data_IF_748324503243
#
_entry.id   IF_748324503243
#
_cell.length_a   1.000
_cell.length_b   1.000
_cell.length_c   1.000
_cell.angle_alpha   90.00
_cell.angle_beta   90.00
_cell.angle_gamma   90.00
#
_symmetry.space_group_name_H-M   'P 1'
#
loop_
_entity.id
_entity.type
_entity.pdbx_description
1 polymer ?
#
# COMPACT_ATOMS: atom_id res chain seq x y z
N UNK A 1 34.77 57.36 59.38
CA UNK A 1 33.60 56.17 59.91
C UNK A 1 32.26 55.78 59.96
N UNK A 2 31.78 55.55 59.18
CA UNK A 2 30.17 54.96 58.77
C UNK A 2 29.04 56.55 58.35
N UNK A 3 28.56 55.55 57.41
CA UNK A 3 26.88 56.04 56.68
C UNK A 3 26.85 56.08 55.85
N UNK A 4 26.47 56.37 54.90
CA UNK A 4 25.49 56.10 53.95
C UNK A 4 24.97 55.56 52.97
N UNK A 5 24.25 54.80 52.40
CA UNK A 5 22.70 54.88 51.81
C UNK A 5 22.96 55.83 50.28
N UNK A 6 21.99 55.10 49.49
CA UNK A 6 20.83 54.12 49.11
C UNK A 6 21.09 54.10 47.66
N UNK A 7 20.28 52.50 47.11
CA UNK A 7 19.77 52.59 46.11
C UNK A 7 20.00 53.07 44.57
N UNK A 8 19.90 52.90 43.40
CA UNK A 8 19.93 53.02 42.09
C UNK A 8 17.96 52.77 41.59
N UNK A 9 17.47 53.81 41.50
CA UNK A 9 16.17 53.91 40.68
C UNK A 9 15.99 54.43 39.73
N UNK A 10 16.42 53.89 38.54
CA UNK A 10 15.16 53.32 37.66
C UNK A 10 14.68 54.64 36.37
N UNK A 11 15.34 54.32 34.94
CA UNK A 11 14.15 54.78 33.83
C UNK A 11 14.36 54.11 32.74
N UNK A 12 13.39 53.48 32.11
CA UNK A 12 12.58 53.24 30.09
C UNK A 12 13.53 52.59 29.59
N UNK A 13 12.77 51.53 29.30
CA UNK A 13 11.77 51.46 28.72
C UNK A 13 11.53 50.61 27.30
N UNK A 14 10.47 49.92 26.89
CA UNK A 14 9.27 49.60 25.83
C UNK A 14 10.52 48.81 25.31
N UNK A 15 10.59 47.54 25.51
CA UNK A 15 10.63 46.22 24.45
C UNK A 15 8.77 46.05 24.18
N UNK A 16 8.01 46.52 23.63
CA UNK A 16 7.05 46.30 23.05
C UNK A 16 7.40 44.63 22.09
N UNK A 17 6.75 43.21 23.33
CA UNK A 17 7.18 41.96 23.18
C UNK A 17 5.88 41.94 21.61
N UNK A 18 5.86 41.46 20.64
CA UNK A 18 4.85 41.45 19.52
C UNK A 18 5.13 39.34 19.85
N UNK A 19 4.34 39.01 21.04
CA UNK A 19 4.33 37.97 20.88
C UNK A 19 3.25 37.34 19.61
N UNK A 20 3.92 36.74 19.08
CA UNK A 20 3.15 35.77 17.86
C UNK A 20 2.45 34.68 18.85
N UNK A 21 1.30 34.62 18.92
CA UNK A 21 0.95 33.30 19.55
C UNK A 21 0.93 32.22 18.34
N UNK A 22 2.10 31.48 18.98
CA UNK A 22 2.30 30.17 18.24
C UNK A 22 0.54 29.05 18.76
N UNK A 23 -0.18 29.55 17.93
CA UNK A 23 -1.24 28.86 17.97
C UNK A 23 -0.84 27.12 18.10
N UNK A 24 -0.94 26.53 18.93
CA UNK A 24 -0.54 25.16 19.03
C UNK A 24 -1.50 24.55 18.30
N UNK A 25 -0.57 23.66 17.47
CA UNK A 25 -1.54 22.50 16.32
C UNK A 25 -2.28 21.45 17.54
N UNK A 26 -3.18 21.49 17.63
CA UNK A 26 -3.68 20.50 18.19
C UNK A 26 -4.17 19.58 17.44
N UNK A 27 -4.27 18.26 18.19
CA UNK A 27 -4.29 16.58 18.35
C UNK A 27 -5.69 16.02 19.30
N UNK A 28 -6.60 17.20 18.87
CA UNK A 28 -8.03 17.11 19.38
C UNK A 28 -8.86 17.56 18.32
N UNK A 29 -9.90 17.28 18.44
CA UNK A 29 -10.72 17.33 17.58
C UNK A 29 -11.88 18.34 18.34
N UNK A 30 -12.18 19.78 17.74
CA UNK A 30 -13.13 20.81 18.14
C UNK A 30 -14.57 20.57 18.52
N UNK A 31 -15.06 19.48 18.23
CA UNK A 31 -16.55 19.01 18.12
C UNK A 31 -16.50 17.88 19.04
N UNK A 32 -15.75 17.03 19.25
CA UNK A 32 -15.80 16.23 20.05
C UNK A 32 -14.77 15.87 21.28
N UNK A 33 -13.64 16.70 20.94
CA UNK A 33 -12.81 16.84 22.23
C UNK A 33 -11.57 15.27 22.23
N UNK A 34 -11.99 14.69 21.00
CA UNK A 34 -10.90 13.11 21.12
C UNK A 34 -9.66 13.82 19.93
N UNK A 35 -8.95 12.54 20.44
CA UNK A 35 -7.44 12.77 19.39
C UNK A 35 -7.87 12.75 18.15
N UNK A 36 -7.54 13.53 17.33
CA UNK A 36 -7.80 13.87 15.66
C UNK A 36 -6.52 14.54 15.59
N UNK A 37 -5.54 14.37 14.36
CA UNK A 37 -4.97 14.66 13.89
C UNK A 37 -4.91 15.43 12.67
N UNK A 38 -6.00 15.38 11.84
CA UNK A 38 -6.82 16.71 11.09
C UNK A 38 -6.41 18.27 10.92
N UNK A 39 -6.31 18.58 11.91
CA UNK A 39 -5.52 20.11 12.31
C UNK A 39 -4.59 20.16 11.69
N UNK A 40 -3.54 19.03 12.65
CA UNK A 40 -2.16 18.93 12.25
C UNK A 40 -1.90 18.96 10.94
N UNK A 41 -2.40 17.76 10.01
CA UNK A 41 -2.09 17.48 8.68
C UNK A 41 -2.75 18.81 7.91
N UNK A 42 -3.64 19.70 8.10
CA UNK A 42 -4.40 20.53 7.60
C UNK A 42 -2.91 21.84 8.05
N UNK A 43 -2.30 21.49 9.05
CA UNK A 43 -1.58 23.01 8.99
C UNK A 43 0.09 22.13 8.88
N UNK A 44 0.11 21.22 9.11
CA UNK A 44 2.05 20.75 8.89
C UNK A 44 1.93 20.09 7.52
N UNK A 45 1.28 19.71 6.58
CA UNK A 45 1.51 19.80 5.25
C UNK A 45 2.48 20.64 4.39
N UNK A 46 3.45 21.09 4.78
CA UNK A 46 4.11 21.97 4.22
C UNK A 46 5.32 21.48 3.72
N UNK A 47 4.93 20.74 2.55
CA UNK A 47 5.74 20.27 1.70
C UNK A 47 6.74 18.80 2.06
N UNK A 48 6.41 18.24 3.17
CA UNK A 48 6.62 17.73 3.43
C UNK A 48 5.77 16.50 4.62
N UNK A 49 5.23 15.60 4.76
CA UNK A 49 4.81 14.76 5.50
C UNK A 49 5.71 12.91 5.79
N UNK A 50 6.24 12.61 7.07
CA UNK A 50 6.90 11.48 7.26
C UNK A 50 5.83 10.86 8.08
N UNK A 51 5.58 9.70 7.34
CA UNK A 51 4.90 8.55 7.93
C UNK A 51 5.22 7.32 8.28
N UNK A 52 5.31 6.87 9.32
CA UNK A 52 5.80 5.30 9.59
C UNK A 52 5.04 4.30 8.79
N UNK A 53 5.90 3.36 8.78
CA UNK A 53 5.52 2.19 8.21
C UNK A 53 5.69 1.15 9.46
N UNK A 54 4.88 0.04 9.40
CA UNK A 54 4.97 -1.11 10.49
C UNK A 54 4.36 -2.71 9.20
N UNK A 55 5.45 -3.59 9.34
CA UNK A 55 5.00 -4.58 8.43
C UNK A 55 5.02 -5.73 9.25
N UNK A 56 4.06 -6.34 9.28
CA UNK A 56 3.22 -7.65 9.97
C UNK A 56 3.08 -8.51 8.66
N UNK A 57 3.70 -8.73 7.62
CA UNK A 57 3.51 -9.77 6.62
C UNK A 57 4.26 -10.59 6.90
N UNK A 58 3.50 -12.09 7.55
CA UNK A 58 4.07 -13.42 7.88
C UNK A 58 5.05 -14.14 7.21
N UNK A 59 4.52 -13.64 5.97
CA UNK A 59 5.86 -14.37 4.83
C UNK A 59 7.71 -13.34 5.00
N UNK A 60 7.72 -12.40 5.69
CA UNK A 60 8.98 -11.53 6.01
C UNK A 60 8.85 -11.26 7.56
N UNK A 61 7.86 -11.67 8.31
CA UNK A 61 8.05 -11.37 10.05
C UNK A 61 7.51 -9.65 10.02
N UNK A 62 8.12 -9.21 11.31
CA UNK A 62 7.82 -8.04 11.54
C UNK A 62 9.03 -7.06 11.24
N UNK A 63 8.28 -6.15 10.91
CA UNK A 63 9.21 -5.08 10.43
C UNK A 63 9.02 -3.17 10.61
N UNK A 64 9.80 -2.15 10.41
CA UNK A 64 9.41 -1.67 10.57
C UNK A 64 10.25 -0.52 9.36
N UNK A 65 9.44 0.88 9.07
CA UNK A 65 10.22 1.96 7.97
C UNK A 65 9.43 3.29 8.40
N UNK A 66 10.24 4.07 7.51
CA UNK A 66 9.59 5.68 7.28
C UNK A 66 9.64 5.72 5.77
N UNK A 67 8.67 6.58 5.69
CA UNK A 67 8.38 7.47 4.06
C UNK A 67 8.22 8.76 4.63
N UNK A 68 8.93 9.39 3.58
CA UNK A 68 8.66 10.80 3.56
C UNK A 68 7.69 11.10 1.74
N UNK A 69 6.90 12.01 2.52
CA UNK A 69 5.97 12.49 1.57
C UNK A 69 6.13 13.79 1.48
N UNK A 70 6.80 14.40 -0.07
CA UNK A 70 6.81 15.89 -0.24
C UNK A 70 5.73 16.22 -1.26
N UNK A 71 5.11 17.11 -0.96
CA UNK A 71 3.89 17.95 -1.31
C UNK A 71 4.21 18.80 -2.00
N UNK A 72 3.87 18.66 -3.24
CA UNK A 72 4.32 19.84 -4.38
C UNK A 72 3.13 20.41 -4.88
N UNK A 73 3.43 21.88 -4.59
CA UNK A 73 2.14 22.74 -4.92
C UNK A 73 3.01 24.09 -4.54
N UNK A 74 1.33 24.94 -5.40
CA UNK A 74 2.00 26.73 -5.07
C UNK A 74 1.73 26.75 -3.92
N UNK A 75 1.97 28.30 -3.37
CA UNK A 75 1.31 28.70 -2.11
C UNK A 75 -0.06 29.16 -2.07
N UNK A 76 -0.66 29.12 -3.50
CA UNK A 76 -1.76 29.66 -3.53
C UNK A 76 -3.10 28.31 -3.31
N UNK A 77 -2.48 27.56 -4.29
CA UNK A 77 -2.87 25.69 -3.96
C UNK A 77 -2.76 25.26 -2.33
N UNK A 78 -1.76 25.68 -1.85
CA UNK A 78 -1.17 24.93 -0.51
C UNK A 78 -2.52 26.04 0.35
N UNK A 79 -2.47 27.19 -0.10
CA UNK A 79 -3.70 27.92 0.99
C UNK A 79 -4.97 27.89 0.71
N UNK A 80 -5.30 27.57 -0.54
CA UNK A 80 -6.71 26.91 -0.94
C UNK A 80 -7.16 25.14 -0.28
N UNK A 81 -6.25 24.28 -0.57
CA UNK A 81 -6.55 23.19 0.52
C UNK A 81 -5.94 23.45 1.80
N UNK A 82 -5.40 24.34 2.77
CA UNK A 82 -5.92 24.36 3.92
C UNK A 82 -7.21 24.81 4.28
N UNK A 83 -7.99 25.78 3.86
CA UNK A 83 -8.77 26.52 3.57
C UNK A 83 -9.64 25.30 3.61
N UNK A 84 -10.26 25.03 2.48
CA UNK A 84 -10.94 23.36 2.46
C UNK A 84 -10.92 22.84 3.22
N UNK A 85 -9.42 22.18 3.56
CA UNK A 85 -9.53 21.18 4.89
C UNK A 85 -9.95 21.57 6.53
N UNK A 86 -9.94 22.63 6.46
CA UNK A 86 -10.37 23.66 7.53
C UNK A 86 -11.90 23.77 7.71
N UNK A 87 -12.53 23.96 6.59
CA UNK A 87 -13.71 23.65 6.68
C UNK A 87 -14.85 22.37 6.34
N UNK A 88 -13.98 21.42 6.41
CA UNK A 88 -14.25 20.14 6.07
C UNK A 88 -15.02 19.79 7.61
N UNK A 89 -15.61 18.66 7.49
CA UNK A 89 -15.91 18.39 8.77
C UNK A 89 -15.92 16.67 8.73
N UNK A 90 -16.33 16.34 7.66
CA UNK A 90 -16.32 14.80 7.55
C UNK A 90 -16.04 14.45 6.49
N UNK A 91 -14.83 14.05 6.20
CA UNK A 91 -14.11 13.37 5.13
C UNK A 91 -14.06 13.83 3.54
N UNK A 92 -14.15 15.52 3.79
CA UNK A 92 -14.23 16.10 2.59
C UNK A 92 -13.49 16.60 2.21
N UNK A 93 -12.02 16.81 2.58
CA UNK A 93 -10.93 17.67 2.34
C UNK A 93 -9.78 16.30 1.77
N UNK A 94 -9.49 17.11 0.61
CA UNK A 94 -7.95 16.21 0.01
C UNK A 94 -6.74 16.51 0.46
N UNK A 95 -6.12 15.29 1.31
CA UNK A 95 -5.02 15.47 1.61
C UNK A 95 -3.80 15.32 0.30
N UNK A 96 -4.09 14.94 -0.23
CA UNK A 96 -2.74 14.69 -1.43
C UNK A 96 -2.88 15.80 -2.93
N UNK A 97 -1.33 16.42 -2.99
CA UNK A 97 -1.76 17.62 -3.68
C UNK A 97 -1.70 16.82 -5.46
N UNK A 98 -2.04 17.61 -6.13
CA UNK A 98 -1.82 17.32 -7.37
C UNK A 98 -0.19 16.11 -8.25
N UNK A 99 0.66 16.87 -7.69
CA UNK A 99 2.10 16.09 -7.31
C UNK A 99 2.49 15.96 -6.16
N UNK A 100 2.89 14.57 -5.73
CA UNK A 100 3.73 14.28 -4.65
C UNK A 100 4.68 13.39 -4.89
N UNK A 101 5.73 13.36 -4.63
CA UNK A 101 7.10 12.67 -4.84
C UNK A 101 6.79 12.04 -2.89
N UNK A 102 7.57 10.75 -3.03
CA UNK A 102 7.56 9.60 -1.73
C UNK A 102 8.68 8.91 -1.65
N UNK A 103 9.61 9.30 -0.79
CA UNK A 103 11.35 8.59 -0.51
C UNK A 103 10.91 7.45 0.87
N UNK A 104 11.49 6.32 0.81
CA UNK A 104 11.45 6.13 2.19
C UNK A 104 11.76 4.80 2.05
N UNK A 105 12.10 3.69 3.18
CA UNK A 105 12.43 2.77 3.16
C UNK A 105 12.12 1.72 4.29
N UNK A 106 12.08 0.55 4.53
CA UNK A 106 11.68 -0.54 5.51
C UNK A 106 12.62 -1.81 6.07
N UNK A 107 12.53 -2.17 6.86
CA UNK A 107 13.13 -3.76 7.17
C UNK A 107 12.38 -4.53 7.50
N UNK A 108 12.66 -5.60 8.35
CA UNK A 108 12.13 -6.90 8.62
C UNK A 108 12.83 -7.34 9.35
N UNK A 109 12.68 -8.39 10.66
CA UNK A 109 13.50 -9.07 11.19
C UNK A 109 14.04 -10.36 10.29
N UNK A 110 13.54 -10.84 9.17
CA UNK A 110 14.15 -11.75 8.90
C UNK A 110 15.35 -11.29 7.66
N UNK A 111 15.36 -9.57 7.50
CA UNK A 111 16.89 -9.13 7.18
C UNK A 111 16.38 -8.94 5.14
N UNK A 112 14.76 -8.67 4.92
CA UNK A 112 13.85 -8.20 3.92
C UNK A 112 14.06 -6.93 3.97
N UNK A 113 14.79 -6.23 3.28
CA UNK A 113 14.69 -4.24 3.16
C UNK A 113 14.58 -4.03 1.45
N UNK A 114 14.02 -2.79 2.02
CA UNK A 114 13.50 -2.37 0.69
C UNK A 114 13.56 -0.88 0.67
N UNK A 115 14.07 -0.07 -0.82
CA UNK A 115 14.10 1.84 -0.10
C UNK A 115 13.73 1.81 -1.81
N UNK A 116 13.09 2.90 -1.72
CA UNK A 116 11.93 3.24 -2.87
C UNK A 116 11.98 4.99 -3.01
N UNK A 117 11.70 5.45 -4.14
CA UNK A 117 11.24 6.45 -4.83
C UNK A 117 9.92 6.82 -5.62
N UNK A 118 8.98 6.83 -5.26
CA UNK A 118 7.96 7.45 -6.23
C UNK A 118 7.34 8.67 -6.03
N UNK A 119 6.82 9.00 -7.37
CA UNK A 119 6.43 10.03 -8.01
C UNK A 119 4.86 9.97 -8.59
N UNK A 120 3.88 11.08 -8.37
CA UNK A 120 2.97 11.16 -9.08
C UNK A 120 2.61 12.46 -9.42
N UNK A 121 1.84 12.52 -10.50
CA UNK A 121 1.81 14.28 -10.91
C UNK A 121 0.21 13.81 -11.62
N UNK A 122 -0.50 14.71 -11.39
CA UNK A 122 -1.85 15.43 -12.44
C UNK A 122 -2.00 16.41 -12.83
N UNK A 123 -2.21 16.75 -13.82
CA UNK A 123 -2.56 17.42 -14.71
C UNK A 123 -4.11 18.36 -15.72
N UNK A 124 -4.12 18.81 -15.78
CA UNK A 124 -5.25 19.44 -16.72
C UNK A 124 -6.76 19.29 -15.92
N UNK A 125 -6.76 19.19 -14.72
CA UNK A 125 -7.93 19.29 -13.98
C UNK A 125 -8.72 17.34 -13.91
N UNK A 126 -7.27 17.04 -13.78
CA UNK A 126 -7.10 15.45 -13.47
C UNK A 126 -8.09 14.53 -14.58
N UNK A 127 -7.36 15.39 -15.56
CA UNK A 127 -7.54 14.46 -17.13
C UNK A 127 -6.12 13.92 -17.64
N UNK A 128 -5.47 13.92 -16.98
CA UNK A 128 -3.73 13.19 -17.28
C UNK A 128 -3.20 12.95 -15.88
N UNK A 129 -2.85 11.39 -15.61
CA UNK A 129 -1.97 11.22 -14.72
C UNK A 129 -0.86 10.33 -14.75
N UNK A 130 0.71 11.02 -14.29
CA UNK A 130 1.60 10.12 -14.45
C UNK A 130 1.92 9.62 -13.22
N UNK A 131 2.66 8.15 -12.58
CA UNK A 131 2.86 7.71 -11.73
C UNK A 131 4.14 6.93 -11.69
N UNK A 132 5.17 7.35 -11.56
CA UNK A 132 6.25 6.89 -11.61
C UNK A 132 6.94 6.40 -10.44
N UNK A 133 8.17 5.04 -9.88
CA UNK A 133 9.08 4.91 -9.06
C UNK A 133 10.02 3.84 -9.54
N UNK A 134 10.96 4.07 -8.32
CA UNK A 134 12.10 3.11 -9.30
C UNK A 134 12.16 2.53 -7.36
N UNK A 135 12.29 1.35 -7.20
CA UNK A 135 13.38 0.59 -5.61
C UNK A 135 13.76 -0.30 -5.72
N UNK A 136 14.53 -0.52 -4.94
CA UNK A 136 15.72 -1.40 -4.83
C UNK A 136 15.92 -2.17 -3.73
N UNK A 137 16.20 -3.22 -3.06
CA UNK A 137 15.90 -4.23 -2.02
C UNK A 137 16.40 -5.67 -2.06
N UNK A 138 16.64 -6.26 -1.14
CA UNK A 138 15.96 -7.90 -1.21
C UNK A 138 15.50 -8.30 0.09
N UNK A 139 14.15 -8.97 -0.65
CA UNK A 139 13.46 -10.21 -0.24
C UNK A 139 13.68 -11.39 -0.12
N UNK A 140 13.19 -11.55 1.37
CA UNK A 140 13.64 -13.68 1.64
C UNK A 140 12.18 -14.04 2.09
N UNK A 141 11.83 -14.25 1.46
CA UNK A 141 10.85 -15.44 1.50
C UNK A 141 11.15 -17.00 0.99
N UNK A 142 9.96 -18.02 1.68
CA UNK A 142 9.30 -18.81 1.56
C UNK A 142 9.07 -19.74 0.06
N UNK A 143 9.51 -20.10 -0.53
CA UNK A 143 8.66 -20.09 -1.90
C UNK A 143 8.77 -22.14 -2.07
N UNK A 144 7.60 -22.38 -2.56
CA UNK A 144 6.85 -23.75 -2.47
C UNK A 144 7.22 -23.86 -3.57
N UNK A 145 7.75 -24.72 -4.37
CA UNK A 145 8.38 -25.26 -5.85
C UNK A 145 6.96 -26.56 -5.54
N UNK A 146 6.37 -26.86 -6.72
CA UNK A 146 5.05 -27.23 -6.73
C UNK A 146 5.31 -29.18 -6.94
N UNK A 147 4.43 -29.85 -6.13
CA UNK A 147 4.14 -31.23 -6.74
C UNK A 147 4.94 -32.43 -6.01
N UNK A 148 5.92 -32.02 -4.73
CA UNK A 148 6.66 -32.80 -4.03
C UNK A 148 5.66 -32.88 -2.49
N UNK A 149 5.50 -34.22 -2.48
CA UNK A 149 4.26 -34.02 -0.97
C UNK A 149 5.21 -33.90 0.24
N UNK A 150 6.45 -34.25 0.04
CA UNK A 150 7.39 -33.79 0.81
C UNK A 150 8.30 -32.89 1.35
N UNK A 151 7.90 -31.67 0.18
CA UNK A 151 8.27 -30.26 0.32
C UNK A 151 7.39 -29.43 0.16
N UNK A 152 6.22 -29.61 -0.12
CA UNK A 152 4.83 -28.90 -0.34
C UNK A 152 4.68 -27.95 1.10
N UNK A 153 4.78 -28.24 2.16
CA UNK A 153 4.87 -27.50 3.26
C UNK A 153 6.01 -26.95 4.29
N UNK A 154 7.15 -27.28 3.81
CA UNK A 154 8.40 -26.86 4.55
C UNK A 154 9.05 -25.54 3.23
N UNK A 155 8.98 -25.70 2.44
CA UNK A 155 9.02 -23.93 1.39
C UNK A 155 10.62 -24.25 1.40
N UNK A 156 11.54 -23.69 0.18
CA UNK A 156 12.90 -23.60 0.00
C UNK A 156 12.71 -21.95 0.04
N UNK A 157 13.63 -21.48 1.18
CA UNK A 157 14.23 -20.37 1.23
C UNK A 157 15.04 -19.46 0.07
N UNK A 158 14.17 -18.67 -0.65
CA UNK A 158 15.13 -17.73 -1.70
C UNK A 158 15.05 -16.22 -1.34
N UNK A 159 16.46 -15.98 -1.32
CA UNK A 159 16.74 -14.23 -1.15
C UNK A 159 16.98 -13.56 -2.68
N UNK A 160 15.43 -12.78 -2.98
CA UNK A 160 15.80 -11.75 -4.41
C UNK A 160 16.15 -10.35 -4.15
N UNK A 161 17.23 -10.29 -4.70
CA UNK A 161 18.10 -9.26 -4.44
C UNK A 161 17.83 -7.95 -5.88
N UNK A 162 17.13 -7.16 -5.70
CA UNK A 162 17.71 -6.19 -7.05
C UNK A 162 17.06 -5.17 -7.17
N UNK A 163 16.85 -4.44 -7.66
CA UNK A 163 16.15 -2.87 -8.67
C UNK A 163 15.23 -3.45 -9.66
N UNK A 164 14.01 -1.93 -9.11
CA UNK A 164 13.36 -2.18 -10.17
C UNK A 164 12.60 -0.96 -10.40
N UNK A 165 11.34 -0.74 -11.00
CA UNK A 165 10.83 0.69 -11.21
C UNK A 165 9.24 -0.08 -12.69
N UNK A 166 8.54 0.96 -12.10
CA UNK A 166 7.15 1.15 -13.26
C UNK A 166 6.98 2.56 -13.76
N UNK A 167 5.92 2.90 -14.67
CA UNK A 167 6.27 4.14 -15.02
C UNK A 167 4.48 3.88 -15.94
N UNK A 168 3.32 4.32 -15.64
CA UNK A 168 2.05 4.64 -15.90
C UNK A 168 1.97 5.86 -16.29
N UNK A 169 1.16 6.11 -17.32
CA UNK A 169 0.46 7.90 -18.04
C UNK A 169 -0.77 7.09 -18.52
N UNK A 170 -2.24 8.24 -17.80
CA UNK A 170 -3.02 7.60 -17.71
C UNK A 170 -3.72 9.07 -18.12
N UNK A 171 -5.24 8.51 -19.06
CA UNK A 171 -5.67 9.87 -19.68
C UNK A 171 -7.07 9.51 -19.31
N UNK A 172 -7.93 10.34 -19.27
CA UNK A 172 -9.30 10.20 -18.26
C UNK A 172 -9.91 10.18 -20.05
N UNK A 173 -11.49 9.33 -20.13
CA UNK A 173 -12.16 9.19 -20.78
C UNK A 173 -13.57 10.34 -20.10
N UNK A 174 -13.32 11.30 -20.92
CA UNK A 174 -14.21 12.33 -21.09
C UNK A 174 -14.22 12.88 -19.77
N UNK A 175 -15.51 12.99 -19.45
CA UNK A 175 -16.32 13.34 -18.29
C UNK A 175 -16.42 12.35 -16.91
N UNK A 176 -15.91 10.86 -17.26
CA UNK A 176 -16.30 10.05 -17.10
C UNK A 176 -15.31 9.59 -15.32
N UNK A 177 -15.19 8.83 -14.44
CA UNK A 177 -14.18 8.41 -13.66
C UNK A 177 -13.08 7.37 -14.27
N UNK A 178 -13.41 7.42 -15.61
CA UNK A 178 -12.54 6.03 -16.23
C UNK A 178 -11.08 6.73 -16.78
N UNK A 179 -10.32 6.18 -16.52
CA UNK A 179 -8.55 6.14 -16.73
C UNK A 179 -8.37 5.22 -17.91
N UNK A 180 -7.61 5.30 -19.19
CA UNK A 180 -7.03 4.43 -19.73
C UNK A 180 -5.70 5.39 -19.89
N UNK A 181 -4.32 3.92 -20.32
CA UNK A 181 -3.09 4.07 -20.12
C UNK A 181 -2.26 3.61 -20.65
N UNK A 182 -0.59 3.41 -20.75
CA UNK A 182 -0.24 3.09 -21.08
C UNK A 182 1.25 2.93 -20.08
N UNK A 183 1.42 2.02 -19.53
CA UNK A 183 2.74 1.13 -18.93
C UNK A 183 3.52 0.81 -19.00
N UNK A 184 5.16 0.95 -18.11
CA UNK A 184 5.86 0.15 -18.39
C UNK A 184 6.45 -0.40 -16.78
N UNK A 185 7.08 -1.29 -16.98
CA UNK A 185 7.56 -2.38 -15.69
C UNK A 185 9.38 -2.73 -16.22
N UNK A 186 10.44 -2.75 -15.10
CA UNK A 186 11.60 -2.68 -15.29
C UNK A 186 12.06 -3.66 -14.01
N UNK A 187 12.66 -4.91 -14.29
CA UNK A 187 13.59 -5.29 -13.06
C UNK A 187 14.84 -5.59 -13.63
N UNK A 188 15.70 -5.76 -12.18
CA UNK A 188 16.80 -6.53 -12.71
C UNK A 188 17.52 -7.21 -11.74
N UNK A 189 17.18 -8.52 -11.23
CA UNK A 189 17.01 -9.32 -10.33
C UNK A 189 18.19 -10.51 -9.92
N UNK A 190 18.65 -10.54 -8.58
CA UNK A 190 19.52 -11.46 -8.42
C UNK A 190 18.96 -12.60 -7.55
N UNK A 191 18.56 -13.72 -7.46
CA UNK A 191 17.83 -15.22 -6.98
C UNK A 191 19.46 -15.76 -6.63
N UNK A 192 19.02 -16.16 -5.37
CA UNK A 192 19.88 -17.06 -4.11
C UNK A 192 19.28 -17.69 -3.24
N UNK A 193 19.78 -18.99 -3.57
CA UNK A 193 19.60 -19.65 -1.86
C UNK A 193 20.32 -20.12 -1.38
N UNK A 194 20.25 -20.43 -0.07
CA UNK A 194 20.83 -20.92 1.40
C UNK A 194 20.42 -22.46 1.45
N UNK A 195 21.44 -23.07 1.31
CA UNK A 195 22.11 -24.72 1.44
C UNK A 195 21.08 -25.37 1.48
N UNK A 196 20.58 -26.24 0.08
CA UNK A 196 19.56 -27.12 0.11
C UNK A 196 20.32 -28.15 0.54
N UNK A 197 21.63 -28.52 1.26
CA UNK A 197 22.15 -29.52 2.04
C UNK A 197 23.04 -28.85 2.87
N UNK A 198 23.19 -29.31 3.39
CA UNK A 198 23.55 -29.02 5.22
C UNK A 198 24.72 -28.81 5.65
N UNK A 199 25.95 -28.71 4.00
CA UNK A 199 27.63 -28.55 4.59
C UNK A 199 27.77 -28.14 3.90
N UNK A 200 27.20 -26.78 3.51
CA UNK A 200 28.43 -25.76 2.86
C UNK A 200 27.09 -24.37 2.99
N UNK A 201 27.92 -23.63 3.92
CA UNK A 201 26.81 -22.11 4.86
C UNK A 201 27.51 -21.11 3.18
N UNK A 202 27.47 -21.50 1.91
CA UNK A 202 27.73 -20.71 0.83
C UNK A 202 26.61 -20.62 0.32
N UNK A 203 25.33 -19.50 -0.05
CA UNK A 203 24.54 -19.14 -1.04
C UNK A 203 25.02 -19.42 -2.16
N UNK A 204 23.93 -19.82 -3.15
CA UNK A 204 24.32 -20.30 -4.94
C UNK A 204 23.67 -19.10 -5.46
N UNK A 205 23.70 -19.04 -6.62
CA UNK A 205 23.12 -17.73 -7.08
C UNK A 205 22.33 -18.38 -7.98
N UNK A 206 21.05 -18.73 -8.33
CA UNK A 206 20.26 -19.48 -8.39
C UNK A 206 19.67 -18.86 -10.09
N UNK A 207 19.86 -17.52 -10.22
CA UNK A 207 19.49 -16.91 -11.41
C UNK A 207 19.55 -15.77 -11.35
N UNK A 208 20.24 -14.72 -12.33
CA UNK A 208 20.40 -13.60 -12.77
C UNK A 208 19.13 -13.58 -14.08
N UNK A 209 18.24 -12.14 -13.83
CA UNK A 209 16.77 -12.23 -15.01
C UNK A 209 16.49 -10.96 -15.16
N UNK A 210 16.47 -10.04 -15.92
CA UNK A 210 15.67 -9.31 -16.58
C UNK A 210 14.39 -8.93 -16.97
N UNK A 211 13.50 -8.54 -16.17
CA UNK A 211 12.10 -8.40 -16.26
C UNK A 211 11.86 -7.33 -17.18
N UNK A 212 11.61 -6.99 -17.88
CA UNK A 212 11.03 -5.70 -19.37
C UNK A 212 9.61 -5.82 -19.61
N UNK A 213 8.93 -4.90 -19.19
CA UNK A 213 7.24 -5.30 -19.53
C UNK A 213 7.35 -3.63 -20.10
N UNK A 214 6.10 -3.92 -21.47
CA UNK A 214 5.31 -2.85 -21.28
C UNK A 214 3.44 -3.62 -21.24
N UNK A 215 2.55 -2.48 -21.63
CA UNK A 215 1.44 -2.56 -21.50
C UNK A 215 0.40 -1.55 -21.25
N UNK A 216 -1.01 -1.90 -20.90
CA UNK A 216 -1.97 -0.87 -21.19
C UNK A 216 -2.33 -1.00 -19.69
N UNK A 217 -3.05 -0.35 -18.99
CA UNK A 217 -3.85 -0.21 -17.99
C UNK A 217 -5.07 0.72 -17.88
N UNK A 218 -6.17 0.27 -17.28
CA UNK A 218 -7.16 0.63 -17.23
C UNK A 218 -7.79 1.06 -15.68
N UNK A 219 -8.03 1.85 -15.22
CA UNK A 219 -8.43 2.77 -13.93
C UNK A 219 -9.84 3.01 -13.91
N UNK A 220 -11.07 2.64 -12.89
CA UNK A 220 -11.98 3.26 -12.70
C UNK A 220 -12.21 3.52 -11.63
N UNK A 221 -12.72 4.94 -10.68
CA UNK A 221 -12.83 5.09 -9.60
C UNK A 221 -13.89 5.95 -8.97
N UNK A 222 -14.70 5.33 -8.33
CA UNK A 222 -16.04 6.04 -8.30
C UNK A 222 -16.21 6.08 -6.55
N UNK A 223 -15.49 5.90 -5.66
CA UNK A 223 -15.53 5.65 -4.63
C UNK A 223 -15.07 6.93 -3.80
N UNK A 224 -16.68 6.93 -2.74
CA UNK A 224 -16.78 8.36 -1.84
C UNK A 224 -15.51 8.85 -0.99
N UNK A 225 -14.58 8.07 -0.79
CA UNK A 225 -13.53 8.35 0.05
C UNK A 225 -12.34 7.61 -0.62
N UNK A 226 -11.20 7.97 -0.81
CA UNK A 226 -9.77 7.17 -0.93
C UNK A 226 -9.32 6.47 -0.02
N UNK A 227 -9.47 7.18 1.27
CA UNK A 227 -8.71 6.25 2.36
C UNK A 227 -9.45 5.31 3.19
N UNK A 228 -10.93 5.71 3.12
CA UNK A 228 -12.04 4.75 4.15
C UNK A 228 -13.37 5.04 3.16
N UNK A 229 -13.15 4.05 2.14
CA UNK A 229 -14.93 4.53 1.41
C UNK A 229 -15.96 3.62 1.78
N UNK A 230 -16.99 4.38 1.92
CA UNK A 230 -18.38 3.52 2.57
C UNK A 230 -18.91 3.12 1.41
N UNK A 231 -19.26 4.14 0.39
CA UNK A 231 -20.00 3.68 -0.83
C UNK A 231 -19.35 4.21 -2.33
N UNK A 232 -19.59 3.14 -3.28
CA UNK A 232 -19.38 3.44 -4.58
C UNK A 232 -18.33 2.21 -4.58
N UNK A 233 -17.49 2.40 -5.68
CA UNK A 233 -16.45 0.83 -6.62
C UNK A 233 -15.85 1.30 -7.03
N UNK A 234 -14.51 0.60 -7.28
CA UNK A 234 -13.36 0.84 -8.35
C UNK A 234 -13.18 -0.65 -9.08
N UNK A 235 -12.37 -0.11 -10.30
CA UNK A 235 -12.29 -1.25 -10.62
C UNK A 235 -10.28 -1.36 -12.13
N UNK A 236 -9.43 -2.13 -11.68
CA UNK A 236 -8.45 -1.55 -11.65
C UNK A 236 -8.05 -3.16 -12.84
N UNK A 237 -7.42 -2.75 -14.03
CA UNK A 237 -6.93 -3.68 -15.43
C UNK A 237 -5.88 -3.44 -15.97
N UNK A 238 -4.63 -4.27 -15.70
CA UNK A 238 -3.23 -4.19 -16.14
C UNK A 238 -2.56 -5.32 -17.16
N UNK A 239 -2.31 -4.84 -18.33
CA UNK A 239 -1.99 -5.97 -18.94
C UNK A 239 -0.40 -5.41 -19.47
N UNK A 240 0.33 -6.40 -19.31
CA UNK A 240 1.85 -6.60 -19.89
C UNK A 240 2.14 -7.58 -20.64
N UNK A 241 3.18 -7.18 -21.07
CA UNK A 241 4.04 -7.86 -22.33
C UNK A 241 5.60 -7.96 -21.79
N UNK A 242 5.99 -9.00 -21.46
CA UNK A 242 7.62 -9.30 -21.53
C UNK A 242 8.30 -9.89 -22.34
N UNK A 243 9.28 -8.87 -23.06
CA UNK A 243 9.92 -9.82 -24.57
C UNK A 243 11.16 -9.28 -24.50
N UNK A 244 11.59 -10.50 -25.04
CA UNK A 244 13.21 -10.58 -25.46
C UNK A 244 13.40 -8.76 -26.03
N UNK A 245 12.34 -7.98 -27.35
CA UNK A 245 12.73 -7.40 -28.36
C UNK A 245 12.69 -5.96 -27.06
N UNK A 246 12.18 -5.79 -25.76
CA UNK A 246 12.08 -4.81 -25.27
C UNK A 246 13.12 -4.87 -23.67
N UNK A 247 14.19 -5.77 -23.65
CA UNK A 247 15.19 -6.41 -22.88
C UNK A 247 14.81 -6.99 -21.97
N UNK A 248 13.61 -8.09 -21.88
CA UNK A 248 13.06 -9.22 -21.17
C UNK A 248 13.90 -10.65 -21.19
N UNK A 249 14.26 -11.01 -20.61
CA UNK A 249 15.40 -12.59 -20.42
C UNK A 249 14.18 -13.58 -20.72
N UNK A 250 13.17 -13.38 -20.20
CA UNK A 250 11.86 -14.05 -20.29
C UNK A 250 10.86 -13.57 -21.23
N UNK A 251 10.47 -14.27 -22.03
CA UNK A 251 9.14 -13.89 -22.86
C UNK A 251 7.51 -14.78 -21.83
N UNK A 252 6.59 -13.64 -21.36
CA UNK A 252 5.42 -14.02 -20.54
C UNK A 252 4.70 -12.89 -20.85
N UNK A 253 3.31 -12.72 -20.39
CA UNK A 253 2.51 -12.08 -20.01
C UNK A 253 1.93 -11.87 -19.02
N UNK A 254 0.99 -10.68 -18.11
CA UNK A 254 0.57 -10.73 -17.09
C UNK A 254 -0.54 -9.84 -17.37
N UNK A 255 -1.85 -10.39 -16.67
CA UNK A 255 -3.13 -9.64 -16.09
C UNK A 255 -3.28 -9.50 -15.37
N UNK A 256 -3.28 -8.35 -14.56
CA UNK A 256 -4.00 -8.09 -13.08
C UNK A 256 -5.23 -7.50 -12.82
N UNK A 257 -6.13 -8.44 -12.87
CA UNK A 257 -7.57 -7.67 -12.02
C UNK A 257 -8.11 -7.02 -11.09
N UNK A 258 -8.77 -6.25 -10.52
CA UNK A 258 -8.99 -5.97 -9.29
C UNK A 258 -10.20 -4.99 -8.97
N UNK A 259 -11.28 -5.14 -8.48
CA UNK A 259 -12.50 -4.72 -8.04
C UNK A 259 -12.41 -4.41 -6.97
N UNK A 260 -12.99 -3.20 -6.34
CA UNK A 260 -13.75 -3.15 -4.68
C UNK A 260 -15.16 -2.42 -4.47
N UNK A 261 -15.88 -2.92 -3.98
CA UNK A 261 -17.22 -2.24 -4.07
C UNK A 261 -17.54 -2.02 -2.73
N UNK A 262 -18.43 -0.60 -2.33
CA UNK A 262 -18.64 -0.54 -0.98
C UNK A 262 -20.11 -0.38 -0.96
N UNK A 263 -21.02 -1.06 -0.08
CA UNK A 263 -22.44 -0.58 -0.31
C UNK A 263 -23.21 -0.11 0.93
N UNK A 264 -23.69 1.12 1.02
CA UNK A 264 -24.09 1.64 2.52
C UNK A 264 -25.47 0.99 2.76
N UNK A 265 -25.47 -0.40 3.54
CA UNK A 265 -27.06 -1.02 4.10
C UNK A 265 -27.32 -0.23 5.10
N UNK A 266 -26.91 0.17 5.88
CA UNK A 266 -27.86 1.55 6.94
C UNK A 266 -27.11 2.03 7.28
N UNK A 267 -27.43 3.44 8.02
CA UNK A 267 -26.62 4.52 8.26
C UNK A 267 -25.24 4.38 8.76
N UNK A 268 -25.50 3.13 9.95
CA UNK A 268 -23.80 3.14 10.27
C UNK A 268 -23.05 1.54 9.76
N UNK A 269 -24.01 1.23 8.75
CA UNK A 269 -23.28 -0.55 8.06
C UNK A 269 -23.19 -0.20 6.58
N UNK A 270 -21.74 -0.89 6.27
CA UNK A 270 -21.46 -1.12 5.38
C UNK A 270 -20.99 -2.11 4.85
N UNK A 271 -21.29 -3.12 3.42
CA UNK A 271 -20.70 -4.25 3.10
C UNK A 271 -19.83 -3.57 2.04
N UNK A 272 -18.78 -4.40 2.10
CA UNK A 272 -17.89 -4.32 1.56
C UNK A 272 -17.39 -5.75 0.59
N UNK A 273 -16.67 -5.64 -0.53
CA UNK A 273 -16.67 -6.95 -1.63
C UNK A 273 -15.67 -6.13 -2.18
N UNK A 274 -14.51 -7.77 -2.30
CA UNK A 274 -12.94 -7.22 -3.09
C UNK A 274 -13.34 -8.29 -4.04
N UNK A 275 -12.83 -8.72 -5.29
CA UNK A 275 -12.13 -9.60 -6.30
C UNK A 275 -10.58 -8.79 -7.08
N UNK A 276 -10.31 -10.39 -6.44
CA UNK A 276 -8.47 -9.63 -7.33
C UNK A 276 -8.61 -11.50 -8.28
N UNK A 277 -8.00 -11.06 -9.50
CA UNK A 277 -7.42 -11.89 -10.35
C UNK A 277 -6.34 -11.59 -11.50
N UNK A 278 -5.61 -12.69 -11.06
CA UNK A 278 -3.95 -12.84 -11.77
C UNK A 278 -4.07 -13.84 -12.72
N UNK A 279 -3.30 -13.24 -13.74
CA UNK A 279 -2.93 -14.80 -14.73
C UNK A 279 -1.53 -14.00 -15.09
N UNK A 280 -0.99 -15.25 -15.36
CA UNK A 280 0.79 -15.41 -15.87
C UNK A 280 0.45 -16.66 -17.26
N UNK A 281 1.08 -15.81 -18.44
CA UNK A 281 0.65 -17.12 -19.89
C UNK A 281 2.62 -17.35 -20.44
N UNK A 282 2.84 -18.16 -20.20
CA UNK A 282 4.06 -18.19 -20.34
C UNK A 282 4.29 -19.55 -21.29
N UNK A 283 5.67 -19.44 -22.57
CA UNK A 283 5.51 -21.27 -22.62
C UNK A 283 7.52 -21.26 -22.60
N UNK A 284 7.65 -20.74 -21.36
CA UNK A 284 9.00 -20.60 -20.47
C UNK A 284 9.09 -22.21 -19.54
N UNK A 285 9.96 -22.60 -19.05
CA UNK A 285 10.02 -23.99 -18.72
C UNK A 285 10.22 -23.76 -17.34
N UNK A 286 10.58 -22.05 -16.35
CA UNK A 286 10.83 -21.79 -15.85
C UNK A 286 10.71 -20.04 -15.82
N UNK A 287 10.38 -19.34 -14.76
CA UNK A 287 10.36 -17.86 -14.81
C UNK A 287 10.57 -17.77 -13.61
N UNK A 288 11.30 -16.50 -13.15
CA UNK A 288 11.72 -16.43 -11.45
C UNK A 288 10.85 -16.23 -10.56
N UNK A 289 10.76 -16.70 -9.26
CA UNK A 289 10.25 -16.85 -8.09
C UNK A 289 8.86 -15.52 -8.17
N UNK A 290 9.61 -14.31 -8.13
CA UNK A 290 8.61 -13.39 -7.87
C UNK A 290 7.66 -12.83 -8.88
N UNK A 291 7.88 -13.65 -10.20
CA UNK A 291 7.18 -13.17 -11.62
C UNK A 291 5.49 -14.03 -11.08
N UNK A 292 5.52 -15.01 -10.58
CA UNK A 292 4.21 -15.98 -9.86
C UNK A 292 3.73 -15.04 -9.46
N UNK A 293 2.23 -14.92 -9.67
CA UNK A 293 1.05 -14.16 -8.30
C UNK A 293 0.74 -15.32 -7.82
N UNK A 294 0.22 -14.48 -6.50
CA UNK A 294 0.01 -15.61 -5.43
C UNK A 294 -1.71 -15.18 -4.71
N UNK A 295 -2.13 -15.81 -3.99
CA UNK A 295 -3.54 -15.38 -3.96
C UNK A 295 -3.16 -14.87 -2.75
N UNK A 296 -3.87 -13.55 -2.85
CA UNK A 296 -4.06 -11.64 -2.28
C UNK A 296 -5.24 -12.10 -1.04
N UNK A 297 -4.78 -12.81 0.18
CA UNK A 297 -5.81 -12.43 1.14
C UNK A 297 -5.97 -12.40 2.19
N UNK A 298 -5.69 -11.25 3.15
CA UNK A 298 -5.74 -10.97 4.64
C UNK A 298 -5.69 -12.53 5.27
N UNK A 299 -4.60 -12.52 6.20
CA UNK A 299 -4.48 -14.00 6.56
C UNK A 299 -3.36 -14.83 6.06
N UNK A 300 -3.43 -15.14 4.85
CA UNK A 300 -2.67 -15.62 3.66
C UNK A 300 -1.38 -14.96 3.83
N UNK A 301 -0.30 -15.84 4.01
CA UNK A 301 1.19 -15.34 3.70
C UNK A 301 1.18 -14.68 2.26
N UNK A 302 1.85 -13.91 1.66
CA UNK A 302 2.42 -13.54 0.51
C UNK A 302 3.32 -14.92 0.04
N UNK A 303 3.71 -15.22 -1.49
CA UNK A 303 4.34 -16.16 -2.01
C UNK A 303 3.48 -17.82 -1.28
N UNK A 304 2.72 -17.98 -0.52
CA UNK A 304 2.29 -19.30 0.05
C UNK A 304 1.61 -20.04 -1.13
N UNK A 305 0.96 -19.51 -1.73
CA UNK A 305 0.00 -20.19 -2.87
C UNK A 305 0.15 -19.53 -4.19
N UNK A 306 1.25 -19.74 -4.95
CA UNK A 306 1.18 -19.38 -6.31
C UNK A 306 0.82 -19.93 -7.31
N UNK A 307 0.47 -19.71 -8.77
CA UNK A 307 -0.13 -20.41 -9.71
C UNK A 307 0.06 -19.44 -10.87
N UNK A 308 -0.04 -19.84 -11.85
CA UNK A 308 -0.24 -18.67 -13.46
C UNK A 308 -1.87 -18.28 -13.51
N UNK A 309 -2.66 -19.01 -12.70
CA UNK A 309 -3.73 -17.92 -12.34
C UNK A 309 -3.87 -18.20 -10.51
N UNK A 310 -4.49 -16.89 -10.48
CA UNK A 310 -4.92 -16.93 -8.82
C UNK A 310 -5.88 -16.10 -8.74
N UNK A 311 -6.55 -16.27 -7.55
CA UNK A 311 -8.27 -15.32 -7.81
C UNK A 311 -8.42 -15.46 -6.10
N UNK A 312 -9.08 -14.08 -5.92
CA UNK A 312 -8.82 -14.25 -4.13
C UNK A 312 -10.41 -13.30 -4.42
N UNK A 313 -11.43 -13.65 -3.37
CA UNK A 313 -12.92 -13.12 -3.30
C UNK A 313 -13.22 -12.67 -1.43
N UNK A 314 -13.03 -11.29 -1.25
CA UNK A 314 -13.09 -10.99 -0.13
C UNK A 314 -14.86 -10.31 0.47
N UNK A 315 -15.13 -10.74 1.28
CA UNK A 315 -16.48 -9.55 1.80
C UNK A 315 -16.38 -9.17 2.99
N UNK A 316 -16.48 -8.00 3.48
CA UNK A 316 -16.56 -7.20 5.05
C UNK A 316 -17.85 -6.53 5.28
N UNK A 317 -17.95 -6.76 6.23
CA UNK A 317 -18.94 -6.54 7.21
C UNK A 317 -18.77 -4.78 8.06
N UNK A 318 -18.72 -3.65 7.86
CA UNK A 318 -18.17 -2.61 8.64
C UNK A 318 -19.61 -2.35 9.01
N UNK A 319 -18.99 -1.98 11.05
CA UNK A 319 -20.18 -1.46 11.61
C UNK A 319 -19.57 -0.20 11.95
N UNK A 320 -19.84 1.48 11.80
CA UNK A 320 -19.51 2.45 12.87
C UNK A 320 -20.15 2.78 13.72
N UNK A 321 -19.90 2.14 15.17
CA UNK A 321 -20.58 2.08 16.25
C UNK A 321 -20.12 3.07 17.24
N UNK A 322 -19.26 3.88 16.81
CA UNK A 322 -19.66 5.37 16.93
C UNK A 322 -18.90 6.42 15.98
N UNK A 323 -18.73 7.78 16.40
CA UNK A 323 -18.43 8.62 15.03
C UNK A 323 -16.73 8.38 14.70
N UNK A 324 -16.47 7.34 15.92
CA UNK A 324 -15.06 7.60 15.97
C UNK A 324 -14.63 5.94 15.63
N UNK A 325 -15.33 5.25 15.81
CA UNK A 325 -14.60 4.01 16.01
C UNK A 325 -15.42 3.29 15.04
N UNK A 326 -15.06 2.50 14.40
CA UNK A 326 -15.25 0.85 13.86
C UNK A 326 -15.07 -0.28 13.87
N UNK A 327 -15.70 -1.31 13.75
CA UNK A 327 -15.40 -2.63 13.86
C UNK A 327 -15.83 -3.04 12.60
N UNK A 328 -14.97 -4.27 11.86
CA UNK A 328 -15.44 -4.75 10.91
C UNK A 328 -15.05 -6.55 11.31
N UNK A 329 -15.77 -7.54 10.06
CA UNK A 329 -15.80 -8.63 10.31
C UNK A 329 -15.55 -8.95 8.53
N UNK A 330 -14.81 -10.46 8.07
CA UNK A 330 -14.29 -10.34 6.94
C UNK A 330 -13.89 -11.46 7.09
N UNK A 331 -13.84 -11.90 5.71
CA UNK A 331 -14.11 -13.75 5.09
C UNK A 331 -13.64 -13.38 4.15
N UNK A 332 -13.13 -14.10 3.41
CA UNK A 332 -13.01 -14.17 1.74
C UNK A 332 -12.47 -15.79 1.71
N UNK A 333 -12.59 -16.25 0.33
CA UNK A 333 -11.62 -17.14 -0.51
C UNK A 333 -10.94 -17.04 -1.19
N UNK A 334 -9.67 -17.73 -1.97
CA UNK A 334 -8.95 -18.01 -2.99
C UNK A 334 -8.42 -19.10 -3.38
N UNK A 335 -8.26 -19.11 -4.58
CA UNK A 335 -7.14 -20.28 -5.45
C UNK A 335 -6.58 -19.92 -5.94
N UNK A 336 -5.38 -20.75 -6.31
CA UNK A 336 -4.60 -20.73 -7.68
C UNK A 336 -4.22 -22.19 -8.06
N UNK A 337 -3.65 -21.64 -9.27
CA UNK A 337 -3.62 -23.13 -10.45
C UNK A 337 -1.79 -23.57 -10.20
N UNK A 338 -1.29 -24.82 -10.53
CA UNK A 338 0.11 -24.66 -10.38
C UNK A 338 0.63 -23.50 -11.69
N UNK A 339 1.80 -23.98 -11.17
CA UNK A 339 3.25 -23.34 -12.04
C UNK A 339 3.68 -23.47 -13.56
N UNK A 340 4.09 -23.02 -14.13
CA UNK A 340 4.67 -23.01 -15.54
C UNK A 340 4.15 -24.39 -15.99
N UNK A 341 5.01 -25.28 -16.34
CA UNK A 341 4.72 -26.31 -16.84
C UNK A 341 3.45 -27.34 -16.25
N UNK A 342 3.07 -27.25 -14.85
CA UNK A 342 2.56 -27.88 -13.89
C UNK A 342 1.51 -27.24 -13.70
N UNK A 343 1.09 -25.97 -15.41
CA UNK A 343 -0.25 -25.38 -14.93
C UNK A 343 -1.88 -26.33 -15.77
N UNK A 344 -2.67 -26.56 -15.11
CA UNK A 344 -3.45 -27.20 -16.06
C UNK A 344 -4.33 -26.50 -16.45
N UNK A 345 -4.56 -24.99 -16.42
CA UNK A 345 -5.07 -24.10 -16.54
C UNK A 345 -5.57 -23.45 -15.70
N UNK A 346 -6.51 -22.64 -15.62
CA UNK A 346 -7.55 -21.70 -14.90
C UNK A 346 -8.19 -22.30 -14.05
N UNK A 347 -9.12 -23.12 -14.89
CA UNK A 347 -10.17 -23.66 -13.92
C UNK A 347 -9.78 -24.48 -12.79
N UNK A 348 -8.28 -25.08 -12.57
CA UNK A 348 -7.47 -25.69 -11.59
C UNK A 348 -7.40 -24.60 -10.23
N UNK A 349 -7.93 -23.43 -10.47
CA UNK A 349 -7.70 -22.42 -9.32
C UNK A 349 -9.08 -22.27 -8.52
N UNK A 350 -10.00 -23.09 -8.88
CA UNK A 350 -11.18 -23.55 -8.22
C UNK A 350 -11.01 -24.68 -7.35
N UNK A 351 -10.12 -25.88 -7.79
CA UNK A 351 -10.18 -27.00 -7.25
C UNK A 351 -9.71 -27.20 -5.96
N UNK A 352 -8.84 -26.27 -5.13
CA UNK A 352 -8.81 -26.32 -3.48
C UNK A 352 -8.18 -25.13 -3.58
N UNK A 353 -9.53 -24.26 -3.22
CA UNK A 353 -9.83 -23.15 -2.61
C UNK A 353 -9.29 -22.81 -1.05
N UNK A 354 -8.74 -21.68 -0.88
CA UNK A 354 -7.63 -21.30 0.82
C UNK A 354 -8.98 -20.28 1.01
N UNK A 355 -9.48 -20.73 2.57
CA UNK A 355 -10.20 -19.37 2.87
C UNK A 355 -8.83 -18.56 4.21
N UNK A 356 -9.68 -17.37 4.79
CA UNK A 356 -9.03 -16.54 5.29
C UNK A 356 -10.09 -16.07 6.16
N UNK A 357 -10.36 -15.67 7.31
CA UNK A 357 -11.45 -14.86 8.14
C UNK A 357 -10.62 -13.65 9.30
N UNK A 358 -11.33 -12.90 9.38
CA UNK A 358 -10.88 -11.98 10.36
C UNK A 358 -11.94 -10.68 10.66
N UNK A 359 -11.43 -9.97 11.96
CA UNK A 359 -11.88 -9.19 12.31
C UNK A 359 -11.02 -7.64 12.55
N UNK A 360 -11.73 -6.55 12.34
CA UNK A 360 -10.56 -5.23 12.38
C UNK A 360 -11.21 -4.87 13.27
N UNK A 361 -10.60 -3.44 13.91
CA UNK A 361 -11.07 -2.27 14.18
C UNK A 361 -10.36 -1.07 14.03
N UNK A 362 -11.15 -0.20 14.12
CA UNK A 362 -10.86 1.29 13.10
C UNK A 362 -11.09 2.86 14.07
N UNK A 363 -9.87 3.26 14.83
CA UNK A 363 -10.36 4.22 14.86
C UNK A 363 -9.92 5.95 13.34
N UNK A 364 -10.75 6.80 13.65
CA UNK A 364 -10.60 8.06 13.04
C UNK A 364 -9.65 9.25 13.22
N UNK A 365 -8.51 8.68 12.90
CA UNK A 365 -7.43 9.75 13.20
C UNK A 365 -7.29 10.99 12.86
N UNK A 366 -8.07 11.39 11.57
CA UNK A 366 -8.06 12.56 11.06
C UNK A 366 -9.60 13.02 10.18
N UNK A 367 -10.29 13.35 11.55
CA UNK A 367 -11.95 13.37 10.67
C UNK A 367 -12.28 13.88 9.05
N UNK A 368 -11.65 15.65 9.18
CA UNK A 368 -11.79 16.14 7.93
C UNK A 368 -11.24 15.58 6.71
N UNK A 369 -10.48 14.50 6.64
CA UNK A 369 -9.41 13.71 5.18
C UNK A 369 -10.59 12.77 5.54
N UNK A 370 -11.38 11.89 6.72
CA UNK A 370 -11.88 10.26 6.67
C UNK A 370 -11.04 9.43 6.66
N UNK A 371 -9.76 10.00 7.05
CA UNK A 371 -8.47 8.72 7.54
C UNK A 371 -8.90 7.91 8.79
N UNK A 372 -9.17 6.71 8.53
CA UNK A 372 -8.80 5.60 9.71
C UNK A 372 -7.36 4.67 9.95
N UNK A 373 -7.51 4.63 11.03
CA UNK A 373 -6.39 3.62 11.38
C UNK A 373 -6.46 2.61 12.39
N UNK A 374 -6.22 1.70 12.27
CA UNK A 374 -6.21 0.25 13.35
C UNK A 374 -5.40 -0.79 12.96
N UNK A 375 -6.06 -2.10 13.96
CA UNK A 375 -5.39 -3.52 13.70
C UNK A 375 -6.28 -4.37 13.05
N UNK A 376 -6.45 -5.34 12.47
CA UNK A 376 -6.94 -6.54 12.29
C UNK A 376 -6.19 -8.04 12.50
N UNK A 377 -7.06 -8.82 13.11
CA UNK A 377 -6.30 -10.18 13.14
C UNK A 377 -6.86 -11.19 12.38
N UNK A 378 -6.00 -11.80 11.23
CA UNK A 378 -6.62 -12.53 10.40
C UNK A 378 -6.19 -14.13 10.93
N UNK A 379 -7.19 -15.09 10.35
CA UNK A 379 -7.07 -16.51 11.06
C UNK A 379 -6.97 -17.14 9.15
N UNK A 380 -6.52 -18.29 8.80
CA UNK A 380 -6.21 -19.17 8.02
C UNK A 380 -6.17 -20.43 8.26
N UNK A 381 -6.02 -21.56 7.05
CA UNK A 381 -5.74 -22.94 7.73
C UNK A 381 -4.58 -23.20 8.59
N UNK A 382 -3.76 -22.17 8.14
CA UNK A 382 -2.20 -22.77 8.21
C UNK A 382 -1.56 -21.61 9.03
N UNK A 383 -2.16 -20.08 9.07
CA UNK A 383 -1.32 -19.30 9.98
C UNK A 383 -2.44 -18.24 10.16
N UNK A 384 -1.97 -17.64 11.20
CA UNK A 384 -2.21 -16.12 11.68
C UNK A 384 -1.40 -15.06 12.07
N UNK A 385 -2.30 -13.88 10.98
CA UNK A 385 -1.91 -12.36 11.10
C UNK A 385 -2.20 -11.35 11.49
N UNK A 386 -1.44 -10.17 12.45
CA UNK A 386 -1.89 -9.13 12.68
C UNK A 386 -1.44 -7.88 12.21
N UNK A 387 -2.21 -7.42 11.25
CA UNK A 387 -2.14 -6.12 10.21
C UNK A 387 -2.33 -4.66 11.58
N UNK A 388 -1.55 -3.82 10.68
CA UNK A 388 -1.74 -2.75 11.14
C UNK A 388 -2.03 -1.79 9.69
N UNK A 389 -3.56 -1.24 9.37
CA UNK A 389 -3.84 -0.86 8.38
C UNK A 389 -4.46 0.68 8.76
N UNK A 390 -3.89 1.03 7.61
CA UNK A 390 -4.70 2.65 7.04
C UNK A 390 -5.46 2.64 6.35
N UNK A 391 -6.96 2.87 6.56
CA UNK A 391 -8.29 2.31 5.73
C UNK A 391 -8.96 1.44 6.14
N UNK A 392 -9.86 0.37 5.17
CA UNK A 392 -10.39 -0.44 5.28
C UNK A 392 -9.98 -1.74 5.50
N UNK A 393 -8.39 -1.82 5.07
CA UNK A 393 -8.27 -2.88 4.87
C UNK A 393 -7.75 -3.85 4.40
N UNK A 394 -9.52 -3.65 3.39
CA UNK A 394 -9.94 -4.62 2.39
C UNK A 394 -9.19 -4.71 1.45
#
# INVERSE_FOLDING_TARGET
MTSSRSWLTLLLGLSGSFSEVAVGVGFTDPLDGKFDAGEYLAENAYGFLPMPIIITEPAVGYGAGIVGMFLHESDEQKEQRRKVALQSVDGGARLIPPAVTVVGGAATENGTWFALIGHRRVWNEDAIRYFGGVGFGSAIMQFYPFSSDLLKDKGVEIETKGLGGMQKLQFRVADSPLYIGVQQFYSNSEITTNGIFDNESSGFTLAKTISSGLGVNLEYDAKNNFFYPTQGWDFNAEYLWYRNGIGSDNDYETLFVSSSAYVPIATNWTLAFAVEYNSLTTDESKLPPLAYPDINLRGIPVNRYQGNYTSAYQSQVMWQFTPRWSVSLFGGVGGNSGTGRSNEGAEAMFDDMKWAYGTGFRYLIARRYGIHMGADIAFSEQDNAFYFNVGTGL
#
